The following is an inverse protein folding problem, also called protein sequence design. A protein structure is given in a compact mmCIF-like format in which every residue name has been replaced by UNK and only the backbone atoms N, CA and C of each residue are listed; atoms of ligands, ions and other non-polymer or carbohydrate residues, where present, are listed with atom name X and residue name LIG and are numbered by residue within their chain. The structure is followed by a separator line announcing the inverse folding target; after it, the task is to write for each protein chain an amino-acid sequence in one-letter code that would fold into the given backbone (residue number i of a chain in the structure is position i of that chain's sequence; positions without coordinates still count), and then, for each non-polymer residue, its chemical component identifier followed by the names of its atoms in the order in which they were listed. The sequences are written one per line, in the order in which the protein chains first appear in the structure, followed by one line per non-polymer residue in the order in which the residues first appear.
data_IF_938221425980
#
_entry.id   IF_938221425980
#
_cell.length_a   1.000
_cell.length_b   1.000
_cell.length_c   1.000
_cell.angle_alpha   90.00
_cell.angle_beta   90.00
_cell.angle_gamma   90.00
#
_symmetry.space_group_name_H-M   'P 1'
#
loop_
_entity.id
_entity.type
_entity.pdbx_description
1 polymer ?
#
# COMPACT_ATOMS: atom_id res chain seq x y z
N UNK A 1 22.04 -55.96 -21.99
CA UNK A 1 20.84 -56.41 -20.60
C UNK A 1 19.54 -55.60 -21.59
N UNK A 2 18.45 -56.81 -21.47
CA UNK A 2 17.35 -56.34 -22.31
C UNK A 2 16.37 -56.35 -20.99
N UNK A 3 15.61 -55.63 -20.54
CA UNK A 3 14.71 -55.16 -19.79
C UNK A 3 13.25 -55.44 -19.87
N UNK A 4 12.98 -57.11 -19.77
CA UNK A 4 11.83 -57.55 -20.19
C UNK A 4 10.78 -56.61 -18.77
N UNK A 5 9.60 -55.78 -20.20
CA UNK A 5 8.93 -55.04 -19.03
C UNK A 5 7.82 -55.57 -19.13
N UNK A 6 7.36 -56.07 -17.75
CA UNK A 6 5.84 -56.87 -17.54
C UNK A 6 4.47 -56.28 -17.95
N UNK A 7 4.20 -57.14 -19.14
CA UNK A 7 3.49 -56.70 -19.94
C UNK A 7 1.79 -56.42 -19.19
N UNK A 8 1.51 -57.22 -18.15
CA UNK A 8 0.37 -56.86 -16.72
C UNK A 8 0.54 -55.67 -15.64
N UNK A 9 2.05 -55.06 -15.55
CA UNK A 9 1.93 -54.11 -15.09
C UNK A 9 1.47 -52.88 -15.99
N UNK A 10 2.42 -52.86 -17.38
CA UNK A 10 1.81 -51.88 -18.23
C UNK A 10 0.36 -51.87 -18.65
N UNK A 11 -0.30 -52.52 -18.37
CA UNK A 11 -1.36 -52.65 -18.58
C UNK A 11 -2.77 -51.95 -17.58
N UNK A 12 -2.19 -52.12 -16.31
CA UNK A 12 -2.59 -51.83 -15.21
C UNK A 12 -2.43 -50.11 -14.94
N UNK A 13 -1.02 -49.89 -15.63
CA UNK A 13 -0.52 -48.24 -15.21
C UNK A 13 -1.29 -48.18 -16.47
N UNK A 14 -1.98 -48.25 -17.76
CA UNK A 14 -2.33 -47.92 -18.88
C UNK A 14 -3.63 -47.13 -18.23
N UNK A 15 -4.49 -48.75 -17.79
CA UNK A 15 -5.84 -48.72 -17.57
C UNK A 15 -6.26 -47.03 -16.37
N UNK A 16 -5.42 -47.18 -15.49
CA UNK A 16 -5.51 -45.99 -14.30
C UNK A 16 -5.18 -44.72 -14.89
N UNK A 17 -4.49 -44.74 -15.82
CA UNK A 17 -4.33 -43.04 -16.63
C UNK A 17 -5.66 -42.93 -17.52
N UNK A 18 -5.70 -43.82 -18.18
CA UNK A 18 -7.44 -43.76 -18.97
C UNK A 18 -8.68 -43.55 -17.76
N UNK A 19 -8.61 -43.46 -16.75
CA UNK A 19 -9.38 -43.70 -16.02
C UNK A 19 -9.19 -42.35 -15.28
N UNK A 20 -8.45 -41.68 -14.97
CA UNK A 20 -8.00 -40.63 -14.28
C UNK A 20 -8.15 -39.76 -14.59
N UNK A 21 -7.61 -39.52 -16.94
CA UNK A 21 -8.13 -38.76 -17.92
C UNK A 21 -9.56 -38.46 -18.49
N UNK A 22 -10.13 -39.49 -17.93
CA UNK A 22 -11.75 -39.79 -18.23
C UNK A 22 -11.86 -38.60 -16.63
N UNK A 23 -12.13 -39.41 -15.52
CA UNK A 23 -12.31 -38.44 -14.55
C UNK A 23 -12.20 -36.62 -14.36
N UNK A 24 -11.10 -36.77 -14.80
CA UNK A 24 -10.93 -35.13 -15.06
C UNK A 24 -11.64 -34.61 -16.01
N UNK A 25 -11.68 -35.47 -17.40
CA UNK A 25 -12.42 -34.74 -18.73
C UNK A 25 -13.70 -34.26 -17.90
N UNK A 26 -14.83 -35.66 -17.11
CA UNK A 26 -16.12 -35.37 -16.91
C UNK A 26 -15.82 -33.99 -15.65
N UNK A 27 -14.89 -33.88 -15.10
CA UNK A 27 -15.06 -32.87 -13.87
C UNK A 27 -15.23 -31.21 -14.49
N UNK A 28 -13.95 -31.27 -15.86
CA UNK A 28 -14.29 -30.55 -16.43
C UNK A 28 -15.13 -29.68 -17.05
N UNK A 29 -15.92 -31.13 -18.11
CA UNK A 29 -17.41 -30.78 -18.32
C UNK A 29 -18.50 -30.33 -17.48
N UNK A 30 -18.39 -31.09 -16.23
CA UNK A 30 -19.44 -30.80 -15.03
C UNK A 30 -19.00 -29.26 -14.92
N UNK A 31 -18.16 -28.59 -14.57
CA UNK A 31 -17.77 -27.31 -14.26
C UNK A 31 -18.02 -26.41 -15.90
N UNK A 32 -18.11 -26.44 -16.49
CA UNK A 32 -18.36 -25.84 -17.97
C UNK A 32 -20.02 -25.92 -17.70
N UNK A 33 -20.93 -26.41 -17.29
CA UNK A 33 -22.38 -26.17 -17.22
C UNK A 33 -22.59 -25.92 -15.95
N UNK A 34 -21.92 -25.44 -15.43
CA UNK A 34 -22.48 -24.93 -13.94
C UNK A 34 -21.90 -23.54 -13.62
N UNK A 35 -21.97 -22.57 -14.64
CA UNK A 35 -22.11 -21.14 -14.90
C UNK A 35 -23.57 -20.82 -14.40
N UNK A 36 -23.45 -20.35 -13.09
CA UNK A 36 -24.44 -19.88 -12.59
C UNK A 36 -24.95 -18.36 -13.56
N UNK A 37 -25.59 -18.63 -14.93
CA UNK A 37 -26.43 -17.38 -15.41
C UNK A 37 -26.66 -16.53 -14.32
N UNK A 38 -25.44 -16.01 -13.47
CA UNK A 38 -25.53 -14.89 -13.28
C UNK A 38 -25.62 -13.65 -13.82
N UNK A 39 -27.68 -13.44 -13.80
CA UNK A 39 -27.95 -11.83 -15.01
C UNK A 39 -27.27 -11.19 -13.76
N UNK A 40 -26.21 -10.69 -14.60
CA UNK A 40 -25.47 -8.92 -14.13
C UNK A 40 -26.49 -8.10 -14.38
N UNK A 41 -27.70 -8.24 -13.59
CA UNK A 41 -28.42 -7.24 -13.45
C UNK A 41 -27.97 -5.74 -13.79
N UNK A 42 -27.17 -5.21 -14.51
CA UNK A 42 -26.52 -3.85 -15.20
C UNK A 42 -27.33 -3.04 -14.03
N UNK A 43 -26.64 -2.67 -13.06
CA UNK A 43 -27.72 -1.68 -12.46
C UNK A 43 -27.82 -0.46 -13.77
N UNK A 44 -29.10 -0.12 -13.88
CA UNK A 44 -28.75 1.16 -15.07
C UNK A 44 -28.61 2.34 -14.09
N UNK A 45 -27.98 2.44 -13.14
CA UNK A 45 -27.74 3.88 -12.24
C UNK A 45 -26.74 4.34 -13.34
N UNK A 46 -27.10 5.13 -14.50
CA UNK A 46 -26.03 6.33 -14.87
C UNK A 46 -25.54 6.78 -13.91
N UNK A 47 -23.59 5.98 -14.22
CA UNK A 47 -22.92 6.41 -13.70
C UNK A 47 -22.66 8.24 -14.61
N UNK A 48 -23.91 9.35 -14.26
CA UNK A 48 -23.75 10.46 -14.61
C UNK A 48 -23.71 11.27 -13.54
N UNK A 49 -24.02 10.92 -11.87
CA UNK A 49 -23.82 11.33 -10.72
C UNK A 49 -22.32 11.08 -10.22
N UNK A 50 -21.48 12.11 -10.69
CA UNK A 50 -20.18 12.33 -10.73
C UNK A 50 -20.42 12.39 -8.66
N UNK A 51 -20.07 11.60 -8.17
CA UNK A 51 -19.33 11.44 -6.71
C UNK A 51 -18.90 12.57 -6.11
N UNK A 52 -19.72 13.69 -6.23
CA UNK A 52 -19.26 14.80 -5.86
C UNK A 52 -18.61 14.95 -4.35
N UNK A 53 -17.02 15.20 -3.78
CA UNK A 53 -16.57 15.16 -2.86
C UNK A 53 -17.69 16.13 -1.69
N UNK A 54 -17.82 17.29 -2.15
CA UNK A 54 -18.59 18.61 -2.01
C UNK A 54 -19.86 18.48 -1.35
N UNK A 55 -20.76 16.77 -1.53
CA UNK A 55 -21.46 16.63 -0.58
C UNK A 55 -21.36 16.65 0.28
N UNK A 56 -20.28 15.79 1.37
CA UNK A 56 -19.33 15.41 2.81
C UNK A 56 -18.84 16.97 3.15
N UNK A 57 -18.55 18.02 2.46
CA UNK A 57 -18.15 19.42 2.82
C UNK A 57 -16.76 19.32 2.68
N UNK A 58 -16.34 17.89 1.93
CA UNK A 58 -14.91 17.67 1.61
C UNK A 58 -14.37 18.36 0.35
N UNK A 59 -13.39 19.58 0.77
CA UNK A 59 -12.88 20.12 -0.41
C UNK A 59 -11.62 19.68 -0.37
N UNK A 60 -11.40 18.80 -2.15
CA UNK A 60 -10.45 17.90 -2.23
C UNK A 60 -9.43 19.00 -2.36
N UNK A 61 -8.32 18.61 -1.60
CA UNK A 61 -6.78 19.27 -1.75
C UNK A 61 -6.53 19.03 -3.01
N UNK A 62 -5.70 20.23 -3.56
CA UNK A 62 -5.46 20.47 -4.97
C UNK A 62 -3.89 19.46 -4.75
N UNK A 63 -3.87 18.87 -5.70
CA UNK A 63 -2.34 18.13 -5.86
C UNK A 63 -1.94 17.82 -6.99
N UNK A 64 -0.66 18.72 -7.96
CA UNK A 64 0.01 17.66 -8.93
C UNK A 64 0.25 16.30 -8.95
N UNK A 65 0.26 15.72 -10.14
CA UNK A 65 0.55 14.71 -11.09
C UNK A 65 2.30 14.65 -9.91
N UNK A 66 2.90 14.88 -10.43
CA UNK A 66 4.29 15.12 -9.08
C UNK A 66 4.21 15.18 -7.87
N UNK A 67 3.64 15.49 -7.13
CA UNK A 67 2.94 15.31 -5.94
C UNK A 67 2.55 13.99 -5.31
N UNK A 68 1.77 13.52 -6.28
CA UNK A 68 1.06 11.95 -6.54
C UNK A 68 2.38 10.91 -6.85
N UNK A 69 3.30 11.47 -7.65
CA UNK A 69 4.57 10.87 -7.63
C UNK A 69 5.70 10.28 -6.39
N UNK A 70 5.79 11.68 -5.91
CA UNK A 70 7.14 11.27 -4.73
C UNK A 70 6.32 11.00 -3.18
N UNK A 71 4.63 11.46 -3.40
CA UNK A 71 4.01 10.65 -2.67
C UNK A 71 3.87 9.10 -2.66
N UNK A 72 3.49 8.79 -3.62
CA UNK A 72 3.51 7.18 -4.01
C UNK A 72 4.82 6.50 -3.92
N UNK A 73 6.00 6.96 -4.00
CA UNK A 73 7.46 6.67 -3.77
C UNK A 73 7.63 6.68 -3.03
N UNK A 74 7.91 7.14 -1.98
CA UNK A 74 7.82 7.13 -0.65
C UNK A 74 7.54 6.36 0.20
N UNK A 75 6.06 6.01 0.03
CA UNK A 75 5.03 4.88 0.35
C UNK A 75 5.37 3.78 0.28
N UNK A 76 5.98 3.35 -0.90
CA UNK A 76 6.32 2.40 -2.09
C UNK A 76 7.54 1.85 -0.95
N UNK A 77 8.94 2.58 -1.10
CA UNK A 77 10.26 2.48 -0.58
C UNK A 77 10.16 1.95 1.08
N UNK A 78 9.37 2.99 2.01
CA UNK A 78 9.25 2.97 3.46
C UNK A 78 8.34 2.09 3.91
N UNK A 79 7.02 1.81 2.87
CA UNK A 79 6.35 1.09 3.84
C UNK A 79 5.63 -0.32 3.03
N UNK A 80 5.79 -0.51 2.04
CA UNK A 80 4.97 -1.50 0.47
C UNK A 80 4.75 -2.69 1.45
N UNK A 81 5.23 -3.32 2.49
CA UNK A 81 5.41 -4.24 3.25
C UNK A 81 4.36 -4.27 4.35
N UNK A 82 4.33 -3.36 4.63
CA UNK A 82 3.45 -3.01 6.08
C UNK A 82 1.84 -3.17 5.54
N UNK A 83 1.04 -2.89 6.90
CA UNK A 83 -0.63 -2.90 6.75
C UNK A 83 -0.51 -1.57 6.04
N UNK A 84 -1.90 -1.39 5.56
CA UNK A 84 -2.29 0.02 4.63
C UNK A 84 -2.75 0.88 5.64
N UNK A 85 -3.02 1.04 6.59
CA UNK A 85 -3.15 1.81 7.71
C UNK A 85 -1.57 2.48 7.84
N UNK A 86 -1.06 1.51 7.91
CA UNK A 86 0.61 1.98 8.24
C UNK A 86 0.65 2.53 7.08
N UNK A 87 1.13 2.00 6.00
CA UNK A 87 1.28 3.16 5.07
C UNK A 87 0.72 4.28 4.73
N UNK A 88 -0.80 4.54 5.35
CA UNK A 88 -1.20 5.52 5.11
C UNK A 88 -0.75 6.77 6.42
N UNK A 89 -0.46 6.22 7.41
CA UNK A 89 0.58 7.16 8.15
C UNK A 89 1.72 7.65 8.12
N UNK A 90 2.26 7.03 6.96
CA UNK A 90 3.89 7.27 6.48
C UNK A 90 3.74 8.75 5.73
N UNK A 91 2.53 8.40 4.95
CA UNK A 91 1.63 9.13 3.52
C UNK A 91 1.60 10.71 4.33
N UNK A 92 0.64 10.60 5.59
CA UNK A 92 0.36 11.40 6.72
C UNK A 92 1.64 11.88 7.32
N UNK A 93 2.52 11.64 7.34
CA UNK A 93 3.79 12.64 7.81
C UNK A 93 4.72 13.16 6.96
N UNK A 94 4.20 12.64 5.76
CA UNK A 94 4.85 13.21 4.68
C UNK A 94 3.92 14.89 4.63
N UNK A 95 2.49 14.59 4.58
CA UNK A 95 1.91 15.66 3.89
C UNK A 95 2.04 16.65 5.29
N UNK A 96 2.25 16.20 6.87
CA UNK A 96 2.16 17.36 7.71
C UNK A 96 3.38 17.96 7.46
N UNK A 97 4.83 17.38 6.74
CA UNK A 97 6.37 18.38 6.69
C UNK A 97 5.82 19.11 5.55
N UNK A 98 4.64 19.01 4.78
CA UNK A 98 4.60 19.58 3.37
C UNK A 98 3.73 21.35 4.04
N UNK A 99 3.34 20.84 4.92
CA UNK A 99 2.26 22.13 5.49
C UNK A 99 3.11 22.63 6.51
N UNK A 100 4.27 22.00 7.62
CA UNK A 100 4.74 22.69 8.19
C UNK A 100 5.93 23.46 8.48
N UNK A 101 6.08 24.82 8.36
CA UNK A 101 6.91 25.68 8.12
C UNK A 101 8.61 25.36 8.68
N UNK A 102 8.76 24.26 9.23
CA UNK A 102 9.89 23.75 9.42
C UNK A 102 10.66 22.64 8.39
N UNK A 103 9.63 22.57 7.26
CA UNK A 103 9.82 21.80 5.63
C UNK A 103 9.68 22.23 4.79
N UNK A 104 10.47 21.97 3.42
CA UNK A 104 10.26 22.43 2.54
C UNK A 104 8.36 22.60 1.86
N UNK A 105 8.11 23.49 1.28
CA UNK A 105 6.73 23.41 0.53
C UNK A 105 6.53 22.96 -0.22
N UNK A 106 7.20 21.93 -1.06
CA UNK A 106 7.02 20.71 -2.30
C UNK A 106 7.37 19.79 -1.70
N UNK A 107 6.27 18.92 -2.32
CA UNK A 107 6.31 17.11 -1.78
C UNK A 107 7.81 16.40 -2.18
N UNK A 108 8.12 16.70 -3.62
CA UNK A 108 9.32 16.00 -3.94
C UNK A 108 10.53 16.49 -3.20
N UNK A 109 10.82 17.88 -2.17
CA UNK A 109 11.71 18.54 -1.52
C UNK A 109 11.60 17.78 -0.16
N UNK A 110 10.42 17.55 0.08
CA UNK A 110 10.16 17.03 1.50
C UNK A 110 10.86 15.57 1.74
N UNK A 111 10.43 15.22 0.74
CA UNK A 111 10.66 13.50 0.52
C UNK A 111 12.30 13.36 -0.08
N UNK A 112 12.96 14.20 -0.99
CA UNK A 112 14.11 13.94 -1.37
C UNK A 112 15.09 15.01 -0.07
N UNK A 113 14.43 15.05 0.87
CA UNK A 113 15.31 16.34 1.94
C UNK A 113 16.72 15.13 2.59
N UNK A 114 17.86 15.50 2.47
CA UNK A 114 18.50 14.79 3.08
C UNK A 114 18.68 14.36 4.10
N UNK A 115 18.59 12.60 4.11
CA UNK A 115 19.03 11.93 5.82
C UNK A 115 17.51 11.80 5.94
N UNK A 116 16.35 12.14 5.38
CA UNK A 116 14.85 12.00 5.71
C UNK A 116 14.50 10.55 5.60
N UNK A 117 14.85 10.15 4.21
CA UNK A 117 14.29 8.71 3.78
C UNK A 117 15.61 8.00 3.03
N UNK A 118 15.53 6.77 3.66
CA UNK A 118 17.04 6.01 3.82
C UNK A 118 17.31 5.61 2.03
N UNK A 119 16.22 5.30 1.11
CA UNK A 119 16.48 4.59 0.07
C UNK A 119 16.60 5.54 -0.57
N UNK A 120 16.36 7.24 -0.63
CA UNK A 120 16.89 8.13 -1.46
C UNK A 120 18.53 8.59 -1.50
N UNK A 121 19.07 8.12 -0.78
CA UNK A 121 20.53 7.99 -0.47
C UNK A 121 21.26 6.66 -0.77
N UNK A 122 20.53 5.12 -0.64
CA UNK A 122 21.17 4.02 -0.70
C UNK A 122 21.95 3.47 -1.51
N UNK A 123 22.06 4.52 -3.54
CA UNK A 123 23.15 4.40 -4.22
C UNK A 123 21.63 3.15 -4.66
N UNK A 124 20.71 2.73 -4.40
CA UNK A 124 20.23 2.08 -5.50
C UNK A 124 18.92 2.79 -6.56
N UNK A 125 18.51 2.41 -7.33
CA UNK A 125 17.23 2.50 -8.11
C UNK A 125 16.07 2.55 -7.69
N UNK A 126 15.46 4.16 -7.89
CA UNK A 126 14.61 4.22 -7.03
C UNK A 126 13.14 3.62 -7.95
N UNK A 127 12.95 2.78 -8.85
CA UNK A 127 12.51 2.20 -10.00
C UNK A 127 11.04 1.18 -9.08
N UNK A 128 9.81 1.85 -9.18
CA UNK A 128 8.88 0.85 -8.28
C UNK A 128 8.77 -0.35 -8.38
N UNK A 129 9.45 -1.05 -9.32
CA UNK A 129 9.21 -2.32 -10.13
C UNK A 129 8.09 -3.54 -9.65
N UNK A 130 7.62 -3.56 -8.31
CA UNK A 130 6.52 -4.65 -8.30
C UNK A 130 5.24 -3.48 -8.42
N UNK A 131 4.50 -3.82 -9.44
CA UNK A 131 3.31 -3.40 -9.85
C UNK A 131 2.62 -2.92 -8.93
N UNK A 132 1.79 -4.50 -8.00
CA UNK A 132 0.55 -4.24 -7.00
C UNK A 132 1.08 -3.38 -6.18
N UNK A 133 2.37 -3.31 -5.76
CA UNK A 133 2.38 -2.70 -4.60
C UNK A 133 2.84 -0.84 -4.40
N UNK A 134 3.15 -0.45 -6.01
CA UNK A 134 2.85 0.63 -6.83
C UNK A 134 1.35 0.93 -6.43
N UNK A 135 0.79 0.57 -7.14
CA UNK A 135 -1.15 0.62 -7.27
C UNK A 135 -1.55 1.04 -6.21
N UNK A 136 -1.31 -0.09 -5.16
CA UNK A 136 -1.45 0.47 -3.24
C UNK A 136 -1.28 1.46 -3.06
N UNK A 137 0.46 1.94 -2.86
CA UNK A 137 0.92 3.18 -2.14
C UNK A 137 0.01 4.64 -3.06
N UNK A 138 -0.06 3.91 -4.75
CA UNK A 138 -0.99 5.41 -5.18
C UNK A 138 -2.06 5.66 -5.10
N UNK A 139 -2.81 4.18 -4.53
CA UNK A 139 -4.13 4.63 -3.90
C UNK A 139 -4.22 5.19 -2.56
N UNK A 140 -3.22 5.03 -1.89
CA UNK A 140 -3.27 5.32 -0.48
C UNK A 140 -2.78 6.90 -0.67
N UNK A 141 -1.90 7.24 -1.39
CA UNK A 141 -1.02 8.82 -1.82
C UNK A 141 -2.81 9.06 -2.21
N UNK A 142 -3.26 9.07 -3.33
CA UNK A 142 -4.51 9.63 -3.51
C UNK A 142 -4.75 9.86 -2.12
N UNK A 143 -5.53 9.34 -1.81
CA UNK A 143 -6.67 9.57 -0.45
C UNK A 143 -6.13 10.53 0.59
N UNK A 144 -4.98 10.17 0.66
CA UNK A 144 -4.35 11.08 1.47
C UNK A 144 -3.83 12.65 1.06
N UNK A 145 -3.37 12.76 -0.12
CA UNK A 145 -3.23 14.40 -0.74
C UNK A 145 -4.51 14.90 -0.93
N UNK A 146 -5.80 13.78 -1.44
CA UNK A 146 -7.11 14.41 -1.36
C UNK A 146 -7.80 15.09 -0.31
N UNK A 147 -6.62 14.45 1.01
CA UNK A 147 -7.81 14.30 2.24
C UNK A 147 -8.98 13.75 2.88
N UNK A 148 -8.95 12.44 1.87
CA UNK A 148 -10.01 12.12 2.46
C UNK A 148 -9.87 10.71 3.69
N UNK A 149 -8.81 10.93 4.37
CA UNK A 149 -8.24 10.03 5.37
C UNK A 149 -8.10 10.73 6.59
N UNK A 150 -8.49 10.19 7.54
CA UNK A 150 -8.79 10.97 9.12
C UNK A 150 -7.55 11.12 9.46
N UNK A 151 -6.77 12.01 10.25
CA UNK A 151 -5.40 12.06 10.29
C UNK A 151 -5.38 11.05 11.69
N UNK A 152 -4.94 9.72 11.82
CA UNK A 152 -4.46 9.28 12.96
C UNK A 152 -3.03 9.30 13.75
N UNK A 153 -2.33 10.19 13.01
CA UNK A 153 -1.01 10.23 13.56
C UNK A 153 -1.11 12.07 14.60
N UNK A 154 -2.18 12.18 14.43
CA UNK A 154 -2.02 13.51 15.53
C UNK A 154 -1.17 14.64 15.02
N UNK A 155 -1.08 14.97 13.69
CA UNK A 155 0.01 16.00 12.94
C UNK A 155 1.50 15.47 13.38
N UNK A 156 1.70 14.13 13.33
CA UNK A 156 3.02 13.54 13.59
C UNK A 156 4.21 13.78 12.27
N UNK A 157 5.25 14.94 13.09
CA UNK A 157 6.57 14.84 11.81
C UNK A 157 7.47 14.05 11.90
N UNK A 158 7.72 13.28 12.56
CA UNK A 158 8.73 12.37 13.02
C UNK A 158 8.31 10.80 13.01
N UNK A 159 8.91 9.84 12.19
CA UNK A 159 8.91 8.17 12.77
C UNK A 159 10.19 7.68 12.71
N UNK A 160 10.55 6.74 13.33
CA UNK A 160 11.35 5.45 13.49
C UNK A 160 11.11 4.04 13.43
N UNK A 161 12.20 3.35 13.27
CA UNK A 161 12.16 1.80 13.77
C UNK A 161 12.75 1.26 14.80
N UNK A 162 11.93 0.84 15.55
CA UNK A 162 12.45 0.99 17.02
C UNK A 162 13.39 -0.34 17.28
N UNK A 163 12.91 -1.28 16.51
CA UNK A 163 14.56 -2.66 16.17
C UNK A 163 15.55 -2.06 15.76
N UNK A 164 15.56 -0.92 15.01
CA UNK A 164 16.29 -0.82 14.04
C UNK A 164 17.22 0.67 14.49
N UNK A 165 16.59 1.24 15.26
CA UNK A 165 17.31 2.77 15.72
C UNK A 165 17.01 3.36 17.01
N UNK A 166 17.89 3.84 17.88
CA UNK A 166 17.55 4.39 19.00
C UNK A 166 17.83 5.84 19.45
N UNK A 167 16.86 7.05 18.38
CA UNK A 167 17.66 7.73 18.00
C UNK A 167 17.39 9.24 19.34
N UNK A 168 18.64 9.71 19.55
CA UNK A 168 18.61 10.30 20.52
C UNK A 168 17.07 11.77 20.98
N UNK A 169 16.95 12.17 19.64
CA UNK A 169 16.16 13.16 19.70
C UNK A 169 14.69 12.62 19.76
N UNK A 170 14.24 11.41 19.82
CA UNK A 170 12.85 10.62 20.19
C UNK A 170 12.54 11.75 21.70
N UNK A 171 13.29 11.71 22.72
CA UNK A 171 12.75 12.37 24.28
C UNK A 171 12.47 13.72 23.91
N UNK A 172 12.78 14.60 22.76
CA UNK A 172 12.46 15.55 22.74
C UNK A 172 11.02 15.89 22.27
N UNK A 173 10.35 14.89 21.84
CA UNK A 173 8.84 14.67 21.00
C UNK A 173 8.61 13.79 22.37
N UNK A 174 6.88 14.11 21.15
CA UNK A 174 5.66 13.47 22.12
C UNK A 174 5.64 12.36 21.36
N UNK A 175 5.67 11.18 22.22
CA UNK A 175 5.10 9.45 21.37
C UNK A 175 3.64 9.43 20.80
N UNK A 176 2.67 9.77 19.77
CA UNK A 176 1.59 8.83 19.53
C UNK A 176 1.12 7.72 19.07
N UNK A 177 1.39 7.02 18.49
CA UNK A 177 1.14 5.79 18.21
C UNK A 177 2.33 4.73 17.60
N UNK A 178 2.18 3.77 17.61
CA UNK A 178 3.36 2.73 17.16
C UNK A 178 2.33 2.02 16.20
N UNK A 179 2.62 1.90 14.67
CA UNK A 179 2.11 1.16 13.55
C UNK A 179 2.90 0.18 12.73
N UNK A 180 2.71 -1.56 13.45
CA UNK A 180 3.57 -2.05 12.49
C UNK A 180 5.26 -2.08 12.90
N UNK A 181 6.01 -1.58 11.98
CA UNK A 181 7.50 -1.16 12.41
C UNK A 181 8.11 0.02 13.03
N UNK A 182 7.08 1.26 12.95
CA UNK A 182 7.25 2.40 12.72
C UNK A 182 6.59 2.81 14.43
N UNK A 183 7.22 3.91 15.02
CA UNK A 183 6.85 4.64 16.13
C UNK A 183 6.82 6.05 15.87
N UNK A 184 5.16 6.41 16.07
CA UNK A 184 5.30 8.32 15.40
C UNK A 184 4.95 9.25 15.98
N UNK A 185 5.71 10.39 16.48
CA UNK A 185 6.42 11.46 17.16
C UNK A 185 5.67 12.69 16.79
N UNK A 186 4.92 13.17 17.25
CA UNK A 186 4.99 14.71 16.84
C UNK A 186 5.58 16.22 18.04
N UNK A 187 5.64 17.13 17.72
CA UNK A 187 6.49 17.91 18.38
C UNK A 187 5.78 18.19 20.04
N UNK A 188 6.09 18.25 20.87
CA UNK A 188 5.70 18.81 22.30
C UNK A 188 5.15 20.28 22.30
N UNK A 189 3.65 20.09 22.25
CA UNK A 189 3.16 21.51 22.50
C UNK A 189 3.45 22.14 23.55
N UNK A 190 4.32 23.40 23.46
CA UNK A 190 4.99 23.77 24.45
C UNK A 190 3.93 24.08 25.33
N UNK A 191 3.49 23.94 26.65
CA UNK A 191 3.17 25.02 28.14
C UNK A 191 3.49 26.66 27.05
N UNK A 192 2.57 27.03 26.76
CA UNK A 192 2.40 28.53 26.84
C UNK A 192 2.10 28.74 28.08
N UNK A 193 3.49 29.79 28.33
CA UNK A 193 3.79 30.04 29.90
C UNK A 193 2.79 31.01 30.26
N UNK A 194 2.02 30.62 31.23
CA UNK A 194 1.39 31.89 31.81
C UNK A 194 2.24 32.74 32.56
N UNK A 195 2.20 34.22 31.34
CA UNK A 195 2.94 35.24 32.64
C UNK A 195 1.50 36.00 32.31
#
# INVERSE_FOLDING_TARGET
MAYKVNLKLAKVVFTLYMFCGLVILTVELLSRNQTPHVEVVKPSVSMSEEFSPTLLGLHPLHYTKEDLYYMTEAIYFEARSEPLDCQAKVAMVIQHRFYSHKYPNRYREVVWQYKQFSYTHDGKSELMVDGAARAQAEAIAELVLGGYLLDTTEGSLYYFNPELANPVWKDDYEYVVSCAKHDFYKTKTGKRGQQ
#
